data_IF_797626058625
#
_entry.id   IF_797626058625
#
_cell.length_a   1.000
_cell.length_b   1.000
_cell.length_c   1.000
_cell.angle_alpha   90.00
_cell.angle_beta   90.00
_cell.angle_gamma   90.00
#
_symmetry.space_group_name_H-M   'P 1'
#
loop_
_entity.id
_entity.type
_entity.pdbx_description
1 polymer ?
#
# COMPACT_ATOMS: atom_id res chain seq x y z
N UNK A 1 -40.46 6.24 0.68
CA UNK A 1 -39.43 5.64 1.62
C UNK A 1 -38.40 5.79 0.85
N UNK A 2 -36.98 6.71 0.50
CA UNK A 2 -36.47 6.41 -0.54
C UNK A 2 -35.55 5.13 -0.17
N UNK A 3 -35.72 4.23 -1.34
CA UNK A 3 -34.36 2.67 -1.33
C UNK A 3 -33.26 3.92 -1.26
N UNK A 4 -32.17 3.72 -0.57
CA UNK A 4 -31.33 4.27 -0.40
C UNK A 4 -30.28 3.21 -1.13
N UNK A 5 -30.25 2.99 -2.51
CA UNK A 5 -28.93 2.15 -2.87
C UNK A 5 -27.74 2.33 -2.10
N UNK A 6 -27.68 1.31 -1.32
CA UNK A 6 -26.09 1.11 -0.79
C UNK A 6 -24.99 0.84 -2.17
N UNK A 7 -24.47 2.02 -2.27
CA UNK A 7 -23.33 1.94 -3.29
C UNK A 7 -22.17 0.44 -3.02
N UNK A 8 -22.57 -0.47 -3.08
CA UNK A 8 -21.45 -1.41 -3.30
C UNK A 8 -19.98 -0.85 -3.33
N UNK A 9 -19.93 0.23 -4.25
CA UNK A 9 -18.14 0.51 -3.79
C UNK A 9 -18.04 1.03 -2.55
N UNK A 10 -18.98 1.54 -2.21
CA UNK A 10 -18.06 2.34 -0.82
C UNK A 10 -17.81 1.02 0.56
N UNK A 11 -18.64 0.16 0.59
CA UNK A 11 -18.39 -0.88 1.36
C UNK A 11 -16.79 -1.69 1.02
N UNK A 12 -16.48 -1.58 -0.49
CA UNK A 12 -15.26 -2.20 -0.82
C UNK A 12 -13.90 -1.05 -0.38
N UNK A 13 -14.22 0.04 -0.85
CA UNK A 13 -13.34 1.07 -0.20
C UNK A 13 -12.89 1.24 1.00
N UNK A 14 -13.98 1.11 1.82
CA UNK A 14 -13.99 0.46 3.12
C UNK A 14 -13.00 -0.18 4.04
N UNK A 15 -13.09 -1.47 3.38
CA UNK A 15 -12.20 -2.20 3.38
C UNK A 15 -11.17 -2.63 2.86
N UNK A 16 -10.85 -1.06 2.43
CA UNK A 16 -9.31 -1.41 1.49
C UNK A 16 -8.77 -0.15 2.55
N UNK A 17 -9.15 0.37 2.69
CA UNK A 17 -9.03 1.57 3.96
C UNK A 17 -8.38 1.35 4.71
N UNK A 18 -9.04 0.07 5.50
CA UNK A 18 -8.44 -0.07 7.17
C UNK A 18 -7.01 -1.16 7.10
N UNK A 19 -7.15 -1.41 5.33
CA UNK A 19 -5.80 -2.29 5.12
C UNK A 19 -4.44 -1.70 4.70
N UNK A 20 -4.46 -0.30 4.49
CA UNK A 20 -4.07 0.52 4.06
C UNK A 20 -3.36 1.41 5.17
N UNK A 21 -4.23 1.61 5.96
CA UNK A 21 -3.96 1.49 7.77
C UNK A 21 -3.28 0.75 8.57
N UNK A 22 -3.18 -0.41 7.65
CA UNK A 22 -2.02 -1.65 8.73
C UNK A 22 -0.85 -0.98 8.36
N UNK A 23 -0.13 -1.42 9.13
CA UNK A 23 1.59 -1.01 9.54
C UNK A 23 2.56 -1.77 8.83
N UNK A 24 3.47 -1.17 8.18
CA UNK A 24 4.54 -2.51 7.63
C UNK A 24 5.03 -3.45 8.15
N UNK A 25 4.94 -3.45 9.62
CA UNK A 25 5.26 -4.80 10.36
C UNK A 25 3.89 -5.89 10.69
N UNK A 26 2.51 -4.90 10.42
CA UNK A 26 1.73 -6.53 10.17
C UNK A 26 1.29 -6.60 9.11
N UNK A 27 2.20 -6.64 8.00
CA UNK A 27 1.82 -7.13 6.96
C UNK A 27 3.38 -8.05 6.40
N UNK A 28 3.60 -8.54 7.81
CA UNK A 28 4.62 -9.76 8.04
C UNK A 28 5.78 -9.53 6.87
N UNK A 29 6.10 -8.15 6.57
CA UNK A 29 7.77 -8.01 5.91
C UNK A 29 8.54 -7.71 6.95
N UNK A 30 10.39 -8.43 6.54
CA UNK A 30 11.01 -8.59 7.42
C UNK A 30 11.54 -7.06 8.49
N UNK A 31 12.16 -7.63 9.48
CA UNK A 31 12.15 -6.86 10.80
C UNK A 31 13.25 -5.58 10.07
N UNK A 32 14.48 -5.64 9.10
CA UNK A 32 14.99 -5.23 8.29
C UNK A 32 14.56 -3.90 7.15
N UNK A 33 12.94 -4.53 6.61
CA UNK A 33 12.63 -4.13 5.80
C UNK A 33 12.27 -2.59 6.04
N UNK A 34 11.31 -3.06 7.70
CA UNK A 34 10.39 -2.41 8.48
C UNK A 34 11.22 -0.92 8.70
N UNK A 35 12.26 -1.57 9.48
CA UNK A 35 13.09 -0.66 10.40
C UNK A 35 13.98 0.49 8.73
N UNK A 36 13.64 0.10 7.95
CA UNK A 36 14.35 0.93 6.53
C UNK A 36 13.05 1.93 6.09
N UNK A 37 12.12 1.34 6.07
CA UNK A 37 11.00 1.59 5.80
C UNK A 37 10.74 3.05 6.93
N UNK A 38 10.65 2.53 8.04
CA UNK A 38 10.30 3.61 9.16
C UNK A 38 11.31 4.72 9.47
N UNK A 39 12.42 4.34 8.90
CA UNK A 39 13.58 5.64 8.72
C UNK A 39 13.59 6.70 7.93
N UNK A 40 12.86 6.23 6.36
CA UNK A 40 11.89 6.91 6.03
C UNK A 40 11.09 7.08 6.02
N UNK A 41 10.30 7.32 7.27
CA UNK A 41 8.53 7.76 7.58
C UNK A 41 8.07 6.79 7.06
N UNK A 42 8.26 5.56 6.62
CA UNK A 42 6.57 4.94 5.89
C UNK A 42 6.71 3.52 6.98
N UNK A 43 5.55 4.07 7.68
CA UNK A 43 4.86 3.09 8.63
C UNK A 43 4.21 2.41 8.05
N UNK A 44 3.51 2.61 7.00
CA UNK A 44 2.15 2.39 6.72
C UNK A 44 2.12 1.73 5.25
N UNK A 45 1.29 0.45 5.42
CA UNK A 45 0.81 0.35 3.54
C UNK A 45 0.28 1.47 2.53
N UNK A 46 -0.50 2.68 3.19
CA UNK A 46 -0.51 3.91 2.36
C UNK A 46 0.66 4.87 2.22
N UNK A 47 1.53 5.16 3.36
CA UNK A 47 2.80 5.33 3.05
C UNK A 47 3.74 5.08 1.98
N UNK A 48 3.51 3.34 1.93
CA UNK A 48 4.33 2.75 0.57
C UNK A 48 3.75 3.08 -0.25
N UNK A 49 2.27 2.74 -0.66
CA UNK A 49 1.89 3.09 -1.69
C UNK A 49 1.94 4.33 -2.13
N UNK A 50 2.49 5.43 -1.77
CA UNK A 50 2.84 6.64 -2.34
C UNK A 50 4.15 6.77 -2.26
N UNK A 51 5.03 5.99 -1.53
CA UNK A 51 6.64 5.90 -1.83
C UNK A 51 6.49 4.87 -3.45
N UNK A 52 7.42 5.83 -3.89
CA UNK A 52 7.84 5.13 -5.54
C UNK A 52 8.69 3.88 -5.66
N UNK A 53 8.93 3.17 -6.40
CA UNK A 53 10.06 1.54 -6.46
C UNK A 53 11.13 2.70 -6.32
N UNK A 54 11.33 3.70 -7.33
CA UNK A 54 12.70 4.45 -7.19
C UNK A 54 13.16 4.59 -5.99
N UNK A 55 12.50 5.81 -5.10
CA UNK A 55 12.55 5.61 -3.85
C UNK A 55 12.80 4.39 -2.74
N UNK A 56 12.38 3.09 -3.19
CA UNK A 56 12.60 2.41 -2.36
C UNK A 56 14.03 1.75 -2.69
N UNK A 57 13.94 1.49 -4.14
CA UNK A 57 16.01 1.10 -4.62
C UNK A 57 16.64 2.10 -4.20
N UNK A 58 16.21 3.13 -3.65
CA UNK A 58 17.49 4.08 -3.32
C UNK A 58 17.96 3.89 -2.09
N UNK A 59 17.12 3.39 -1.42
CA UNK A 59 17.49 2.69 0.52
C UNK A 59 18.92 1.99 -0.15
N UNK A 60 19.88 2.46 0.79
CA UNK A 60 20.99 1.53 0.83
C UNK A 60 20.97 0.14 1.59
N UNK A 61 19.73 -0.63 1.91
CA UNK A 61 19.53 -1.48 2.67
C UNK A 61 18.18 -2.48 1.71
N UNK A 62 17.49 -1.22 0.70
CA UNK A 62 16.67 -2.01 -0.10
C UNK A 62 17.20 -2.88 -1.35
N UNK A 63 16.57 -4.19 -1.54
CA UNK A 63 17.24 -5.03 -2.95
C UNK A 63 15.84 -5.35 -3.71
N UNK A 64 16.23 -5.86 -4.31
CA UNK A 64 15.05 -6.69 -5.20
C UNK A 64 14.23 -7.99 -4.24
N UNK A 65 14.84 -8.38 -3.42
CA UNK A 65 14.27 -9.43 -2.71
C UNK A 65 13.38 -8.38 -1.78
N UNK A 66 13.91 -7.33 -0.77
CA UNK A 66 13.03 -6.53 0.13
C UNK A 66 11.76 -6.30 -0.63
N UNK A 67 12.07 -5.40 -2.07
CA UNK A 67 11.22 -5.22 -3.02
C UNK A 67 9.83 -6.14 -3.34
N UNK A 68 10.77 -6.77 -3.96
CA UNK A 68 9.73 -8.26 -4.34
C UNK A 68 8.39 -8.88 -2.78
N UNK A 69 9.34 -8.70 -1.66
CA UNK A 69 8.34 -9.37 -0.53
C UNK A 69 7.62 -8.01 -0.38
N UNK A 70 7.85 -6.77 -0.22
CA UNK A 70 7.00 -5.40 -0.27
C UNK A 70 5.37 -5.47 -0.94
N UNK A 71 5.84 -5.73 -2.29
CA UNK A 71 4.60 -6.18 -3.29
C UNK A 71 4.11 -7.17 -3.13
N UNK A 72 4.79 -8.14 -2.92
CA UNK A 72 3.79 -9.94 -2.33
C UNK A 72 2.95 -9.96 -0.98
N UNK A 73 3.54 -9.11 -0.40
CA UNK A 73 2.43 -8.49 1.10
C UNK A 73 1.63 -7.43 0.54
N UNK A 74 1.66 -6.48 -0.22
CA UNK A 74 0.31 -5.89 -1.20
C UNK A 74 -0.10 -6.00 -1.56
N UNK A 75 -0.31 -7.32 -2.40
CA UNK A 75 -0.76 -7.99 -3.60
C UNK A 75 -1.59 -9.37 -2.43
N UNK A 76 -0.95 -9.71 -1.69
CA UNK A 76 -1.49 -10.73 -0.50
C UNK A 76 -2.82 -9.71 0.49
N UNK A 77 -2.88 -8.68 0.05
CA UNK A 77 -3.46 -7.64 0.78
C UNK A 77 -4.37 -7.15 -0.33
N UNK A 78 -4.59 -8.00 -1.40
CA UNK A 78 -5.44 -7.26 -2.44
C UNK A 78 -5.29 -6.06 -3.14
N UNK A 79 -4.08 -5.22 -2.45
CA UNK A 79 -3.44 -4.04 -3.15
C UNK A 79 -2.78 -4.22 -5.04
N UNK A 80 -3.32 -4.56 -5.45
CA UNK A 80 -2.74 -4.25 -7.29
C UNK A 80 -2.45 -2.93 -7.40
N UNK A 81 -1.01 -2.59 -7.12
CA UNK A 81 -0.84 -1.38 -7.02
C UNK A 81 -0.77 -1.30 -8.57
N UNK A 82 -1.30 -0.37 -9.60
CA UNK A 82 -2.10 0.01 -11.04
C UNK A 82 -0.45 0.04 -11.76
N UNK A 83 -0.06 -0.64 -11.78
CA UNK A 83 1.03 0.16 -13.10
C UNK A 83 0.41 1.56 -13.66
N UNK A 84 0.93 3.12 -13.23
CA UNK A 84 0.20 3.94 -13.93
C UNK A 84 -1.61 3.64 -14.68
N UNK A 85 -2.24 3.92 -13.49
CA UNK A 85 -3.60 4.49 -13.95
C UNK A 85 -3.58 5.66 -13.21
N UNK A 86 -3.55 6.86 -14.43
CA UNK A 86 -4.02 8.04 -14.23
C UNK A 86 -5.02 8.26 -13.35
N UNK A 87 -5.18 8.64 -11.98
CA UNK A 87 -6.17 9.46 -11.47
C UNK A 87 -6.79 10.99 -12.43
N UNK A 88 -7.59 10.61 -13.45
CA UNK A 88 -8.24 11.10 -13.74
C UNK A 88 -9.50 11.51 -12.83
N UNK A 89 -9.87 11.96 -11.83
CA UNK A 89 -10.64 12.33 -11.20
C UNK A 89 -11.84 13.20 -11.90
N UNK A 90 -12.95 12.59 -12.39
CA UNK A 90 -13.52 13.78 -13.21
C UNK A 90 -14.49 14.43 -12.07
N UNK A 91 -14.31 15.79 -12.28
CA UNK A 91 -15.13 17.12 -11.38
C UNK A 91 -16.13 16.95 -12.48
#
# INVERSE_FOLDING_TARGET
MPRIPLDQAELAQEGLQKRLEMSTAEIGLAVRTTNCLEERGIFTVNDLLHCTRDDLLGISNFGEKTLEEVYKSLENIGFRRPQRATSRVPR
#
